data_IF_597759803547
#
_entry.id   IF_597759803547
#
_cell.length_a   1.000
_cell.length_b   1.000
_cell.length_c   1.000
_cell.angle_alpha   90.00
_cell.angle_beta   90.00
_cell.angle_gamma   90.00
#
_symmetry.space_group_name_H-M   'P 1'
#
loop_
_entity.id
_entity.type
_entity.pdbx_description
1 polymer ?
#
# COMPACT_ATOMS: atom_id res chain seq x y z
N UNK A 1 5.61 -7.67 -25.64
CA UNK A 1 7.26 -7.75 -25.39
C UNK A 1 7.15 -6.51 -24.73
N UNK A 2 7.28 -5.22 -24.57
CA UNK A 2 7.55 -3.49 -23.84
C UNK A 2 6.96 -4.24 -22.11
N UNK A 3 5.86 -4.28 -22.01
CA UNK A 3 5.35 -4.37 -20.51
C UNK A 3 6.61 -5.53 -19.47
N UNK A 4 6.82 -6.68 -20.31
CA UNK A 4 7.21 -7.64 -19.54
C UNK A 4 8.76 -7.15 -19.15
N UNK A 5 9.69 -6.49 -20.43
CA UNK A 5 10.69 -6.10 -19.93
C UNK A 5 10.77 -5.01 -19.16
N UNK A 6 9.78 -3.64 -18.87
CA UNK A 6 9.45 -2.97 -18.42
C UNK A 6 9.49 -3.56 -16.62
N UNK A 7 8.72 -4.31 -16.42
CA UNK A 7 8.22 -5.09 -15.46
C UNK A 7 9.84 -5.92 -15.08
N UNK A 8 10.15 -6.29 -15.60
CA UNK A 8 11.22 -7.22 -15.63
C UNK A 8 12.53 -5.95 -14.72
N UNK A 9 12.31 -4.56 -15.89
CA UNK A 9 13.15 -3.73 -15.15
C UNK A 9 12.91 -3.18 -13.59
N UNK A 10 11.87 -3.30 -13.52
CA UNK A 10 10.61 -2.62 -12.14
C UNK A 10 11.76 -3.18 -11.21
N UNK A 11 11.42 -4.79 -10.92
CA UNK A 11 11.88 -5.68 -10.41
C UNK A 11 13.53 -5.75 -10.08
N UNK A 12 14.12 -5.44 -10.82
CA UNK A 12 16.03 -4.97 -11.17
C UNK A 12 16.16 -4.43 -10.34
N UNK A 13 15.08 -2.87 -10.21
CA UNK A 13 15.54 -1.56 -9.80
C UNK A 13 14.87 -1.94 -7.75
N UNK A 14 14.03 -2.58 -7.79
CA UNK A 14 14.03 -3.12 -6.82
C UNK A 14 14.68 -3.99 -5.83
N UNK A 15 15.68 -4.88 -6.51
CA UNK A 15 16.69 -5.54 -6.13
C UNK A 15 17.75 -5.17 -5.77
N UNK A 16 18.03 -3.99 -6.83
CA UNK A 16 18.97 -2.48 -6.16
C UNK A 16 18.89 -2.40 -5.22
N UNK A 17 17.56 -1.62 -5.07
CA UNK A 17 17.07 -0.60 -3.66
C UNK A 17 16.84 -1.83 -2.24
N UNK A 18 16.57 -3.08 -2.29
CA UNK A 18 16.57 -3.33 -1.61
C UNK A 18 18.50 -3.80 -0.51
N UNK A 19 19.15 -3.94 -1.90
CA UNK A 19 20.69 -4.38 -1.57
C UNK A 19 21.15 -2.65 -0.50
N UNK A 20 20.58 -1.30 -1.63
CA UNK A 20 20.82 -0.27 -1.00
C UNK A 20 20.49 0.07 0.75
N UNK A 21 19.44 -0.36 0.62
CA UNK A 21 18.62 -0.02 1.87
C UNK A 21 18.73 -1.00 3.49
N UNK A 22 19.91 -2.11 3.41
CA UNK A 22 20.08 -3.32 3.83
C UNK A 22 18.54 -4.35 4.12
N UNK A 23 17.92 -4.35 3.31
CA UNK A 23 16.63 -5.59 2.76
C UNK A 23 15.73 -4.51 3.09
N UNK A 24 14.29 -5.49 3.10
CA UNK A 24 13.16 -4.98 3.49
C UNK A 24 12.39 -4.46 4.63
N UNK A 25 11.69 -3.51 5.07
CA UNK A 25 11.61 -3.73 6.51
C UNK A 25 10.06 -4.25 6.65
N UNK A 26 9.31 -4.31 7.71
CA UNK A 26 8.05 -4.53 8.35
C UNK A 26 7.51 -3.29 9.40
N UNK A 27 6.19 -3.13 9.49
CA UNK A 27 6.32 -1.73 9.55
C UNK A 27 5.77 -1.83 11.50
N UNK A 28 5.19 -3.81 11.57
CA UNK A 28 5.75 -3.69 13.29
C UNK A 28 7.36 -3.46 13.72
N UNK A 29 8.41 -3.46 13.28
CA UNK A 29 9.44 -2.60 13.00
C UNK A 29 10.05 -1.61 13.16
N UNK A 30 9.39 -1.03 12.85
CA UNK A 30 9.83 0.68 12.25
C UNK A 30 9.19 1.14 13.21
N UNK A 31 9.63 2.58 13.43
CA UNK A 31 9.40 3.80 14.84
C UNK A 31 9.90 4.87 13.81
N UNK A 32 8.63 5.89 14.61
CA UNK A 32 9.23 7.40 13.85
C UNK A 32 10.56 8.10 14.59
N UNK A 33 11.17 7.30 14.92
CA UNK A 33 12.64 7.87 15.53
C UNK A 33 13.61 7.19 14.47
N UNK A 34 13.74 6.73 13.44
CA UNK A 34 14.32 6.23 12.72
C UNK A 34 14.47 7.15 11.46
N UNK A 35 15.23 7.63 10.86
CA UNK A 35 15.78 8.75 9.76
C UNK A 35 14.99 8.19 8.50
N UNK A 36 13.60 8.94 8.87
CA UNK A 36 12.93 8.38 7.41
C UNK A 36 12.82 9.76 6.57
N UNK A 37 13.08 9.76 5.18
CA UNK A 37 12.86 10.62 4.50
C UNK A 37 11.57 11.68 4.30
N UNK A 38 11.58 12.84 4.66
CA UNK A 38 10.13 13.35 4.56
C UNK A 38 9.23 13.05 3.75
N UNK A 39 9.41 12.56 2.18
CA UNK A 39 8.98 12.41 1.03
C UNK A 39 9.16 11.05 0.47
N UNK A 40 8.22 10.32 -0.46
CA UNK A 40 8.82 9.32 -0.76
C UNK A 40 7.84 8.57 -1.29
N UNK A 41 7.80 7.62 -2.28
CA UNK A 41 7.05 6.47 -2.80
C UNK A 41 7.27 4.82 -1.87
N UNK A 42 6.40 4.18 -1.24
CA UNK A 42 6.42 2.92 -0.68
C UNK A 42 6.00 1.62 -1.28
N UNK A 43 6.37 0.48 -1.41
CA UNK A 43 5.91 -0.72 -1.86
C UNK A 43 5.95 -2.15 -1.58
N UNK A 44 4.69 -2.06 -0.56
CA UNK A 44 4.36 -3.56 -0.32
C UNK A 44 4.80 -4.46 -0.99
N UNK A 45 5.34 -5.82 -0.61
CA UNK A 45 5.25 -6.97 -0.85
C UNK A 45 4.63 -7.88 -0.01
N UNK A 46 3.99 -8.64 -0.31
CA UNK A 46 3.47 -9.95 0.09
C UNK A 46 3.59 -11.25 0.07
N UNK A 47 4.35 -11.79 1.62
CA UNK A 47 4.56 -12.96 1.63
C UNK A 47 3.40 -14.40 1.00
N UNK A 48 4.14 -15.23 0.03
CA UNK A 48 3.52 -16.23 -0.71
C UNK A 48 3.38 -15.79 -2.05
N UNK A 49 3.15 -14.38 -2.49
CA UNK A 49 2.99 -13.61 -3.28
C UNK A 49 4.53 -13.60 -4.06
N UNK A 50 4.19 -14.08 -4.86
CA UNK A 50 6.02 -14.40 -5.93
C UNK A 50 5.28 -13.64 -7.48
N UNK A 51 6.15 -13.75 -8.22
CA UNK A 51 6.51 -13.62 -9.29
C UNK A 51 6.98 -14.83 -10.42
N UNK A 52 5.61 -15.17 -11.64
CA UNK A 52 5.53 -16.26 -12.24
C UNK A 52 7.16 -16.60 -12.95
N UNK A 53 7.99 -15.88 -13.43
CA UNK A 53 9.26 -15.86 -13.85
C UNK A 53 10.14 -16.13 -12.36
N UNK A 54 10.16 -16.03 -11.20
CA UNK A 54 11.04 -15.81 -10.22
C UNK A 54 10.73 -16.15 -9.21
N UNK A 55 11.04 -16.91 -8.00
CA UNK A 55 10.94 -16.48 -6.70
C UNK A 55 10.78 -15.37 -5.67
N UNK A 56 11.10 -13.95 -6.54
CA UNK A 56 10.82 -12.58 -6.13
C UNK A 56 9.63 -12.48 -5.38
N UNK A 57 9.66 -11.75 -4.44
CA UNK A 57 8.18 -11.46 -3.81
C UNK A 57 7.63 -10.46 -4.97
N UNK A 58 6.35 -10.45 -4.92
CA UNK A 58 5.31 -9.16 -5.76
C UNK A 58 5.38 -8.31 -5.35
N UNK A 59 5.16 -7.29 -5.82
CA UNK A 59 4.87 -6.06 -4.79
C UNK A 59 2.98 -5.87 -5.08
N UNK A 60 2.59 -5.60 -4.07
CA UNK A 60 0.80 -5.60 -4.11
C UNK A 60 0.48 -3.99 -3.97
N UNK A 61 0.93 -3.68 -3.48
CA UNK A 61 0.37 -2.31 -3.56
C UNK A 61 1.65 -1.04 -3.63
N UNK A 62 1.32 -0.12 -4.35
CA UNK A 62 2.12 1.16 -4.39
C UNK A 62 1.58 2.47 -3.63
N UNK A 63 2.08 3.03 -2.65
CA UNK A 63 1.43 3.78 -2.61
C UNK A 63 2.79 5.78 -2.29
N UNK A 64 1.82 6.65 -2.47
CA UNK A 64 2.24 8.03 -2.22
C UNK A 64 1.48 8.95 -0.85
N UNK A 65 2.37 9.64 -0.57
CA UNK A 65 1.16 11.23 0.52
C UNK A 65 1.76 12.23 0.07
N UNK A 66 1.04 13.46 0.62
CA UNK A 66 1.14 14.59 0.69
C UNK A 66 0.86 14.70 -0.96
N UNK A 67 -0.14 14.47 -1.72
CA UNK A 67 -0.32 14.94 -3.29
C UNK A 67 -0.69 16.08 -3.54
N UNK A 68 -1.23 16.59 -2.28
CA UNK A 68 -2.00 18.03 -2.37
C UNK A 68 -1.02 19.32 -1.95
N UNK A 69 -1.07 20.39 -2.57
CA UNK A 69 -0.62 21.99 -2.61
C UNK A 69 -0.50 21.46 -0.88
N UNK A 70 0.33 22.12 -0.14
CA UNK A 70 0.71 22.90 1.18
C UNK A 70 0.37 21.06 2.07
N UNK A 71 0.14 20.52 1.78
CA UNK A 71 0.28 19.10 2.87
C UNK A 71 1.60 18.77 3.28
N UNK A 72 2.10 19.16 4.59
CA UNK A 72 2.63 18.58 5.57
C UNK A 72 3.22 17.37 5.52
N UNK A 73 2.04 16.38 5.67
CA UNK A 73 2.39 14.50 5.72
C UNK A 73 3.41 14.16 5.25
N UNK A 74 4.46 13.73 6.44
CA UNK A 74 5.75 12.81 6.07
C UNK A 74 5.39 11.49 5.54
N UNK A 75 6.68 10.51 5.09
CA UNK A 75 6.06 9.70 4.43
C UNK A 75 6.29 8.34 6.19
N UNK A 76 7.37 8.68 7.20
CA UNK A 76 6.62 7.83 8.16
C UNK A 76 5.06 8.18 8.98
N UNK A 77 4.89 9.75 8.50
CA UNK A 77 3.23 9.64 8.93
C UNK A 77 2.22 8.99 8.28
N UNK A 78 2.32 8.78 6.83
CA UNK A 78 1.45 7.67 5.97
C UNK A 78 1.82 6.36 6.14
N UNK A 79 2.67 6.15 6.41
CA UNK A 79 3.11 4.44 6.70
C UNK A 79 2.56 3.97 8.57
N UNK A 80 2.73 5.35 9.60
CA UNK A 80 2.07 5.29 10.63
C UNK A 80 0.30 5.15 10.52
N UNK A 81 -0.12 5.61 9.29
CA UNK A 81 -1.19 5.33 8.95
C UNK A 81 -2.36 4.20 8.50
N UNK A 82 -1.05 3.57 7.66
CA UNK A 82 -1.20 2.26 7.57
C UNK A 82 -0.86 1.18 8.47
N UNK A 83 -0.14 1.39 9.47
CA UNK A 83 0.31 0.28 10.72
C UNK A 83 -0.84 0.71 11.47
N UNK A 84 -2.22 1.70 11.81
CA UNK A 84 -3.13 1.60 12.89
C UNK A 84 -3.04 2.31 13.92
N UNK A 85 -2.31 3.19 14.09
CA UNK A 85 -1.60 4.05 15.08
C UNK A 85 -2.29 5.88 14.77
N UNK A 86 -3.30 6.14 15.12
CA UNK A 86 -3.29 7.47 14.53
C UNK A 86 -2.27 8.35 15.18
N UNK A 87 -2.90 9.79 15.29
CA UNK A 87 -1.60 10.81 15.98
C UNK A 87 -1.29 10.83 17.26
N UNK A 88 -2.31 10.10 17.87
CA UNK A 88 -2.44 10.08 19.69
C UNK A 88 -2.17 8.81 20.43
N UNK A 89 -1.84 9.02 21.47
CA UNK A 89 -0.90 7.62 22.46
C UNK A 89 -2.05 6.62 22.33
N UNK A 90 -2.88 7.28 22.37
CA UNK A 90 -4.32 6.15 22.34
C UNK A 90 -4.87 4.78 21.66
N UNK A 91 -4.31 5.16 19.99
CA UNK A 91 -4.64 4.73 19.20
C UNK A 91 -4.60 2.82 19.40
N UNK A 92 -3.75 2.62 19.85
CA UNK A 92 -3.73 1.25 20.12
C UNK A 92 -4.84 0.43 20.84
N UNK A 93 -5.80 1.53 21.64
CA UNK A 93 -6.86 1.07 22.54
C UNK A 93 -7.56 0.56 21.36
N UNK A 94 -8.09 0.65 20.13
CA UNK A 94 -8.70 0.77 18.98
C UNK A 94 -8.55 -0.52 17.88
N UNK A 95 -6.88 -0.77 18.04
CA UNK A 95 -6.64 -1.93 17.10
C UNK A 95 -6.35 -1.28 15.75
N UNK A 96 -6.38 0.40 15.60
CA UNK A 96 -6.49 0.62 14.22
C UNK A 96 -7.56 1.90 13.93
N UNK A 97 -7.41 2.49 12.73
CA UNK A 97 -8.64 2.72 12.23
C UNK A 97 -8.49 3.30 10.23
N UNK A 98 -9.05 2.04 10.30
CA UNK A 98 -9.58 2.03 8.55
C UNK A 98 -10.23 3.16 7.67
N UNK A 99 -10.84 3.84 9.00
CA UNK A 99 -11.61 5.20 8.28
C UNK A 99 -10.09 6.08 7.61
N UNK A 100 -9.13 5.98 8.27
CA UNK A 100 -8.00 6.70 7.66
C UNK A 100 -7.30 6.26 6.90
N UNK A 101 -7.65 5.22 6.36
CA UNK A 101 -6.47 4.37 5.05
C UNK A 101 -7.15 3.27 4.43
N UNK A 102 -7.32 4.09 3.08
CA UNK A 102 -8.23 3.04 2.27
C UNK A 102 -7.99 1.93 1.86
N UNK A 103 -6.25 1.49 2.16
CA UNK A 103 -5.79 0.17 2.03
C UNK A 103 -6.44 -0.86 3.28
N UNK A 104 -6.26 -0.07 4.57
CA UNK A 104 -6.89 -0.97 5.49
C UNK A 104 -8.02 -1.07 5.62
N UNK A 105 -9.03 -0.38 4.72
CA UNK A 105 -10.40 -0.14 4.68
C UNK A 105 -10.43 -1.16 3.81
N UNK A 106 -10.00 -1.68 3.01
CA UNK A 106 -9.89 -2.92 2.19
C UNK A 106 -9.51 -3.92 2.64
N UNK A 107 -8.40 -4.06 2.95
CA UNK A 107 -7.69 -5.71 3.79
C UNK A 107 -8.64 -5.77 4.68
N UNK A 108 -9.38 -5.21 5.63
CA UNK A 108 -10.24 -5.64 6.70
C UNK A 108 -12.05 -6.12 5.90
N UNK A 109 -12.53 -5.75 4.57
CA UNK A 109 -13.40 -5.98 3.48
C UNK A 109 -13.45 -7.21 3.06
N UNK A 110 -11.55 -7.51 3.02
CA UNK A 110 -11.36 -8.59 2.52
C UNK A 110 -11.72 -10.10 3.01
N UNK A 111 -11.41 -9.59 4.57
CA UNK A 111 -11.41 -10.30 5.55
C UNK A 111 -13.18 -10.63 5.46
N UNK A 112 -13.52 -9.71 5.83
CA UNK A 112 -15.27 -9.87 5.97
C UNK A 112 -15.52 -10.49 5.14
N UNK A 113 -15.54 -10.56 3.92
CA UNK A 113 -16.15 -11.36 2.98
C UNK A 113 -15.30 -12.54 3.00
N UNK A 114 -14.03 -12.89 3.06
CA UNK A 114 -13.47 -14.01 2.97
C UNK A 114 -13.99 -15.26 4.45
N UNK A 115 -14.61 -14.72 5.11
CA UNK A 115 -15.18 -15.13 6.51
C UNK A 115 -16.36 -15.05 6.88
N UNK A 116 -17.06 -14.31 5.91
CA UNK A 116 -18.83 -14.03 5.91
C UNK A 116 -19.15 -13.23 7.27
N UNK A 117 -18.05 -12.20 7.54
CA UNK A 117 -19.04 -11.80 8.98
C UNK A 117 -19.29 -10.16 8.70
N UNK A 118 -20.43 -9.98 7.92
CA UNK A 118 -20.94 -8.75 7.70
C UNK A 118 -21.83 -8.44 8.89
N UNK A 119 -22.64 -9.57 9.03
CA UNK A 119 -23.10 -9.38 10.33
C UNK A 119 -23.04 -8.49 11.82
N UNK A 120 -21.21 -8.54 11.71
CA UNK A 120 -20.87 -8.76 12.97
C UNK A 120 -19.78 -7.56 12.48
N UNK A 121 -20.01 -6.86 11.43
CA UNK A 121 -19.13 -5.73 11.53
C UNK A 121 -20.01 -4.69 9.61
N UNK A 122 -21.17 -4.38 10.68
CA UNK A 122 -22.26 -3.88 9.64
C UNK A 122 -21.89 -2.82 9.00
N UNK A 123 -21.24 -1.67 9.82
CA UNK A 123 -20.33 -0.08 9.54
C UNK A 123 -19.46 -0.17 8.86
N UNK A 124 -18.98 -1.01 8.81
CA UNK A 124 -16.83 -0.98 8.20
C UNK A 124 -17.06 -0.03 7.39
N UNK A 125 -17.81 -0.51 6.34
CA UNK A 125 -17.57 0.76 4.81
C UNK A 125 -17.91 1.92 5.09
N UNK A 126 -19.25 2.25 6.46
CA UNK A 126 -19.53 3.66 6.23
C UNK A 126 -18.43 4.54 6.75
N UNK A 127 -18.68 5.68 6.55
CA UNK A 127 -18.16 6.85 6.59
C UNK A 127 -19.10 7.14 8.00
N UNK A 128 -18.09 8.05 8.79
CA UNK A 128 -18.80 8.36 10.48
C UNK A 128 -19.85 9.30 10.02
N UNK A 129 -19.97 9.96 9.04
CA UNK A 129 -21.24 10.48 8.66
C UNK A 129 -22.68 9.82 8.68
N UNK A 130 -22.30 8.53 8.42
CA UNK A 130 -23.46 7.76 7.70
C UNK A 130 -23.90 6.91 8.78
N UNK A 131 -23.23 6.92 10.21
CA UNK A 131 -23.43 6.32 11.03
C UNK A 131 -24.43 6.30 12.09
N UNK A 132 -25.47 6.50 12.43
CA UNK A 132 -26.53 6.90 13.41
C UNK A 132 -25.95 5.94 14.95
N UNK A 133 -24.80 6.01 15.13
CA UNK A 133 -24.94 5.03 16.41
C UNK A 133 -23.40 6.02 17.17
N UNK A 134 -23.16 6.06 18.36
CA UNK A 134 -22.00 6.23 19.17
C UNK A 134 -20.62 6.06 18.55
N UNK A 135 -19.58 6.86 18.83
CA UNK A 135 -18.15 6.10 17.65
C UNK A 135 -17.96 5.23 18.80
N UNK A 136 -17.81 5.32 19.64
CA UNK A 136 -17.26 4.96 20.43
C UNK A 136 -17.65 2.94 20.81
N UNK A 137 -18.87 2.74 20.85
CA UNK A 137 -19.69 1.30 20.54
C UNK A 137 -19.37 1.05 19.34
N UNK A 138 -19.03 1.89 18.11
CA UNK A 138 -18.71 0.74 16.79
C UNK A 138 -17.27 0.73 16.69
N UNK A 139 -16.30 1.50 17.32
CA UNK A 139 -15.29 1.28 17.64
C UNK A 139 -14.86 0.23 18.11
N UNK A 140 -15.34 0.08 19.29
CA UNK A 140 -15.28 -1.51 20.54
C UNK A 140 -16.12 -2.91 19.54
N UNK A 141 -16.79 -2.17 18.65
CA UNK A 141 -17.32 -3.31 18.00
C UNK A 141 -16.31 -3.97 16.81
N UNK A 142 -15.54 -2.98 16.08
CA UNK A 142 -14.70 -2.92 14.84
C UNK A 142 -13.31 -3.57 15.55
N UNK A 143 -13.32 -3.53 17.19
CA UNK A 143 -11.83 -3.77 17.80
C UNK A 143 -11.11 -5.24 17.07
N UNK A 144 -11.76 -6.12 17.39
CA UNK A 144 -11.35 -7.22 17.09
C UNK A 144 -10.53 -7.27 15.36
N UNK A 145 -11.30 -6.69 14.51
CA UNK A 145 -11.01 -6.57 12.35
C UNK A 145 -10.08 -6.03 12.78
N UNK A 146 -10.35 -4.30 13.33
CA UNK A 146 -8.92 -3.60 13.07
C UNK A 146 -7.68 -4.33 13.67
N UNK A 147 -7.72 -5.11 14.83
CA UNK A 147 -6.44 -6.06 15.46
C UNK A 147 -5.97 -7.11 13.90
N UNK A 148 -6.82 -7.15 13.36
CA UNK A 148 -6.64 -8.63 12.74
C UNK A 148 -5.77 -7.77 11.26
N UNK A 149 -6.63 -6.54 10.72
CA UNK A 149 -6.47 -6.22 9.67
C UNK A 149 -4.67 -5.50 9.90
N UNK A 150 -4.25 -4.29 11.63
CA UNK A 150 -3.42 -4.09 11.56
C UNK A 150 -2.08 -5.64 11.93
N UNK A 151 -2.29 -6.76 12.36
CA UNK A 151 -1.63 -7.64 11.89
C UNK A 151 -0.97 -8.06 10.71
N UNK A 152 -2.16 -8.26 9.51
CA UNK A 152 -1.80 -8.39 8.29
C UNK A 152 -1.06 -7.18 7.81
N UNK A 153 -1.44 -6.57 7.86
CA UNK A 153 -0.79 -4.66 6.90
C UNK A 153 0.88 -4.80 7.85
N UNK A 154 0.97 -4.56 8.79
CA UNK A 154 2.38 -4.87 9.84
C UNK A 154 3.20 -5.70 9.62
N UNK A 155 2.79 -7.27 9.17
CA UNK A 155 3.67 -7.98 8.33
C UNK A 155 4.42 -7.96 7.09
N UNK A 156 3.64 -7.55 6.40
CA UNK A 156 3.98 -7.27 5.05
C UNK A 156 5.53 -6.45 5.32
N UNK A 157 6.20 -7.09 3.95
CA UNK A 157 7.53 -6.37 3.62
C UNK A 157 7.72 -5.02 2.89
N UNK A 158 8.39 -4.00 3.44
CA UNK A 158 7.84 -3.21 2.16
C UNK A 158 9.64 -2.07 2.28
N UNK A 159 9.72 -1.58 0.73
CA UNK A 159 10.72 -0.86 0.27
C UNK A 159 10.00 0.55 0.11
N UNK A 160 11.53 1.57 0.12
CA UNK A 160 10.55 3.06 -0.02
C UNK A 160 11.75 3.67 -0.97
N UNK A 161 11.33 4.65 -1.27
CA UNK A 161 11.99 5.34 -2.35
C UNK A 161 12.21 6.61 -1.74
N UNK A 162 12.96 7.89 -1.90
CA UNK A 162 13.10 9.17 -1.76
C UNK A 162 12.79 9.75 -3.07
N UNK A 163 12.04 10.42 -2.64
CA UNK A 163 12.03 11.58 -3.18
C UNK A 163 11.35 13.09 -3.11
N UNK A 164 11.74 14.00 -2.94
CA UNK A 164 11.89 14.71 -1.81
C UNK A 164 11.38 16.44 -3.01
N UNK A 165 10.18 16.22 -3.42
CA UNK A 165 9.58 16.97 -4.52
C UNK A 165 8.71 17.71 -3.71
N UNK A 166 7.95 19.07 -4.19
CA UNK A 166 6.79 19.54 -3.56
C UNK A 166 5.65 19.24 -3.75
N UNK A 167 5.00 19.54 -2.72
CA UNK A 167 3.14 18.24 -2.79
C UNK A 167 2.43 19.00 -3.72
N UNK A 168 2.45 18.03 -4.70
CA UNK A 168 1.25 18.51 -5.80
C UNK A 168 0.51 17.24 -6.56
N UNK A 169 -0.16 17.39 -7.29
CA UNK A 169 -0.78 16.45 -7.97
C UNK A 169 -0.22 15.90 -9.00
N UNK A 170 0.94 16.97 -9.47
CA UNK A 170 1.93 16.73 -10.66
C UNK A 170 2.92 16.35 -10.10
N UNK A 171 3.43 16.16 -9.23
CA UNK A 171 4.87 15.60 -8.11
C UNK A 171 5.25 14.41 -8.87
N UNK A 172 6.80 14.50 -8.61
CA UNK A 172 7.25 13.12 -9.16
C UNK A 172 6.85 11.46 -8.48
N UNK A 173 6.52 12.37 -7.09
CA UNK A 173 6.09 11.24 -6.29
C UNK A 173 4.78 10.65 -6.68
N UNK A 174 3.84 11.63 -7.09
CA UNK A 174 2.79 11.32 -7.44
C UNK A 174 2.61 10.57 -9.20
N UNK A 175 3.37 11.09 -10.04
CA UNK A 175 3.90 10.57 -11.52
C UNK A 175 4.72 9.13 -11.03
N UNK A 176 5.50 8.95 -10.25
CA UNK A 176 6.16 7.53 -9.72
C UNK A 176 4.94 6.73 -9.45
N UNK A 177 3.97 6.67 -8.19
CA UNK A 177 3.11 5.99 -7.81
C UNK A 177 1.74 5.72 -9.17
N UNK A 178 1.08 6.69 -10.01
CA UNK A 178 0.64 6.13 -10.80
C UNK A 178 0.96 5.38 -11.67
N UNK A 179 1.96 5.75 -12.11
CA UNK A 179 2.71 5.06 -13.76
C UNK A 179 3.02 3.65 -12.72
N UNK A 180 3.89 2.95 -12.01
CA UNK A 180 4.16 1.81 -11.42
C UNK A 180 3.15 1.37 -10.72
N UNK A 181 1.89 1.90 -10.44
CA UNK A 181 0.27 1.20 -10.26
C UNK A 181 -0.02 0.23 -11.81
N UNK A 182 -0.24 1.35 -12.91
CA UNK A 182 -0.38 0.98 -14.24
C UNK A 182 0.75 -0.02 -14.70
N UNK A 183 1.71 -0.12 -14.70
CA UNK A 183 2.91 -0.80 -15.03
C UNK A 183 2.65 -2.12 -14.15
N UNK A 184 2.16 -2.49 -12.99
CA UNK A 184 2.13 -3.86 -12.79
C UNK A 184 0.77 -4.38 -12.76
N UNK A 185 -0.34 -3.29 -13.08
CA UNK A 185 -1.97 -4.05 -12.77
C UNK A 185 -2.07 -4.87 -14.15
N UNK A 186 -2.93 -5.98 -13.42
CA UNK A 186 -3.54 -6.93 -14.62
C UNK A 186 -4.58 -6.66 -14.63
N UNK A 187 -5.19 -5.61 -14.65
CA UNK A 187 -6.54 -4.72 -14.90
C UNK A 187 -6.66 -4.90 -16.81
N UNK A 188 -7.44 -5.42 -17.04
CA UNK A 188 -8.04 -5.14 -18.64
C UNK A 188 -7.00 -5.51 -19.31
N UNK A 189 -5.48 -6.07 -19.12
CA UNK A 189 -4.43 -6.66 -19.58
C UNK A 189 -4.35 -7.60 -19.39
N UNK A 190 -3.27 -8.45 -20.68
CA UNK A 190 -2.70 -10.04 -20.25
C UNK A 190 -2.13 -10.03 -19.06
N UNK A 191 -2.33 -10.82 -18.16
CA UNK A 191 -1.51 -11.03 -16.82
C UNK A 191 -0.06 -11.08 -17.08
N UNK A 192 0.60 -10.51 -16.24
CA UNK A 192 2.06 -10.77 -15.91
C UNK A 192 2.31 -10.61 -14.34
N UNK A 193 2.67 -11.52 -13.90
CA UNK A 193 3.08 -12.23 -12.79
C UNK A 193 1.40 -11.91 -11.71
N UNK A 194 0.61 -12.73 -11.96
CA UNK A 194 -0.47 -12.77 -11.55
C UNK A 194 -0.90 -13.15 -9.59
N UNK A 195 -1.70 -12.54 -9.24
CA UNK A 195 -2.01 -13.05 -8.29
C UNK A 195 -2.30 -14.34 -7.47
N UNK A 196 -1.60 -14.98 -6.34
CA UNK A 196 -1.69 -16.44 -6.27
C UNK A 196 -3.36 -16.68 -5.90
N UNK A 197 -3.39 -18.48 -5.74
CA UNK A 197 -4.35 -17.97 -5.76
C UNK A 197 -5.27 -18.13 -3.61
N UNK A 198 -4.52 -18.02 -3.03
CA UNK A 198 -4.76 -17.85 -2.07
C UNK A 198 -4.43 -16.15 -1.25
N UNK A 199 -3.99 -15.12 -2.19
CA UNK A 199 -3.81 -14.06 -1.78
C UNK A 199 -5.44 -13.70 -1.39
N UNK A 200 -5.37 -12.50 -0.19
CA UNK A 200 -6.28 -12.40 0.68
C UNK A 200 -7.17 -11.03 -0.55
N UNK A 201 -6.73 -10.22 -1.12
CA UNK A 201 -7.39 -9.30 -2.05
C UNK A 201 -8.27 -9.65 -2.91
N UNK A 202 -8.30 -11.06 -3.33
CA UNK A 202 -9.14 -12.22 -4.56
C UNK A 202 -10.29 -12.23 -3.97
N UNK A 203 -10.80 -12.07 -2.22
CA UNK A 203 -12.12 -11.52 -1.67
C UNK A 203 -12.32 -9.90 -1.33
N UNK A 204 -11.79 -8.71 -1.92
CA UNK A 204 -12.07 -7.61 -2.40
C UNK A 204 -13.17 -7.47 -2.79
N UNK A 205 -14.17 -6.65 -2.52
CA UNK A 205 -15.61 -6.53 -3.43
C UNK A 205 -15.23 -5.27 -4.37
N UNK A 206 -13.27 -4.21 -4.23
CA UNK A 206 -13.43 -3.79 -5.45
C UNK A 206 -12.77 -4.76 -6.56
N UNK A 207 -13.84 -4.67 -7.38
CA UNK A 207 -12.79 -5.09 -8.71
C UNK A 207 -11.54 -4.61 -9.38
N UNK A 208 -11.65 -3.51 -9.07
CA UNK A 208 -10.17 -3.35 -9.57
C UNK A 208 -8.72 -3.65 -8.68
N UNK A 209 -8.93 -4.11 -7.30
CA UNK A 209 -7.92 -4.83 -6.56
C UNK A 209 -8.31 -6.16 -7.33
N UNK A 210 -9.62 -7.18 -7.81
CA UNK A 210 -9.27 -8.43 -7.69
C UNK A 210 -8.70 -8.53 -8.74
N UNK A 211 -8.65 -7.75 -10.01
CA UNK A 211 -8.61 -7.62 -11.08
C UNK A 211 -7.37 -7.25 -11.43
N UNK A 212 -6.73 -6.56 -10.81
CA UNK A 212 -5.37 -5.91 -11.09
C UNK A 212 -4.47 -6.69 -10.11
N UNK A 213 -4.28 -7.57 -9.41
CA UNK A 213 -4.30 -8.22 -8.54
C UNK A 213 -2.82 -6.97 -7.61
N UNK A 214 -3.48 -5.84 -7.66
CA UNK A 214 -2.54 -4.59 -6.37
C UNK A 214 -4.02 -4.45 -5.43
N UNK A 215 -3.30 -4.04 -3.89
CA UNK A 215 -4.15 -3.36 -2.80
C UNK A 215 -4.81 -2.03 -3.71
N UNK A 216 -4.45 -1.49 -4.79
CA UNK A 216 -4.51 -0.57 -5.62
C UNK A 216 -6.47 -0.07 -6.14
N UNK A 217 -6.96 0.59 -5.90
CA UNK A 217 -8.30 1.37 -6.34
C UNK A 217 -8.08 2.00 -8.05
N UNK A 218 -7.32 2.95 -7.50
CA UNK A 218 -7.02 4.22 -8.53
C UNK A 218 -5.97 3.79 -9.66
N UNK A 219 -5.50 4.34 -10.74
CA UNK A 219 -4.53 4.06 -11.81
C UNK A 219 -4.65 2.79 -12.35
N UNK A 220 -5.20 1.72 -11.81
CA UNK A 220 -4.77 0.55 -12.46
C UNK A 220 -5.18 -0.31 -13.70
N UNK A 221 -6.58 0.75 -14.11
CA UNK A 221 -6.84 1.15 -15.42
C UNK A 221 -6.30 1.91 -15.99
N UNK A 222 -5.05 2.59 -16.07
CA UNK A 222 -4.14 3.87 -16.54
C UNK A 222 -3.41 3.05 -17.66
N UNK A 223 -3.00 3.60 -18.52
CA UNK A 223 -1.75 3.23 -19.34
C UNK A 223 -0.51 3.77 -18.47
N UNK A 224 0.72 3.18 -18.23
CA UNK A 224 1.77 3.67 -17.70
C UNK A 224 2.78 4.66 -18.96
N UNK A 225 3.65 5.30 -18.56
CA UNK A 225 4.63 5.66 -19.10
C UNK A 225 6.16 5.42 -18.88
N UNK A 226 7.06 4.25 -19.44
CA UNK A 226 7.87 3.71 -19.70
C UNK A 226 9.27 4.76 -18.69
N UNK A 227 9.15 5.85 -18.92
CA UNK A 227 10.11 7.16 -18.78
C UNK A 227 9.91 7.07 -17.34
N UNK A 228 8.94 6.39 -16.53
CA UNK A 228 8.82 6.41 -14.79
C UNK A 228 9.87 5.61 -13.97
N UNK A 229 10.55 4.63 -15.01
CA UNK A 229 11.55 3.57 -14.88
C UNK A 229 12.90 4.50 -14.60
N UNK A 230 13.09 5.17 -15.30
CA UNK A 230 14.35 6.46 -14.98
C UNK A 230 14.36 7.22 -13.89
N UNK A 231 12.74 7.59 -13.53
CA UNK A 231 12.85 8.14 -12.15
C UNK A 231 13.41 7.47 -11.39
N UNK A 232 12.42 6.17 -11.40
CA UNK A 232 13.27 5.18 -10.35
C UNK A 232 14.06 5.12 -10.10
N UNK A 233 14.89 4.79 -11.09
CA UNK A 233 16.61 4.71 -11.40
C UNK A 233 17.27 5.65 -10.19
N UNK A 234 16.82 6.64 -10.62
CA UNK A 234 17.50 8.10 -10.39
C UNK A 234 16.95 7.99 -8.57
N UNK A 235 15.41 7.44 -8.19
CA UNK A 235 14.92 7.76 -6.82
C UNK A 235 15.87 6.73 -6.03
N UNK A 236 16.00 5.29 -6.40
CA UNK A 236 16.65 4.48 -6.04
C UNK A 236 18.50 4.65 -5.50
N UNK A 237 18.76 5.47 -6.71
CA UNK A 237 20.34 5.75 -6.43
C UNK A 237 20.50 6.99 -5.14
N UNK A 238 19.76 7.78 -4.92
CA UNK A 238 19.32 8.70 -3.92
C UNK A 238 18.89 8.30 -2.46
N UNK A 239 18.50 7.31 -2.46
CA UNK A 239 17.61 6.43 -1.26
C UNK A 239 18.58 5.67 -0.36
N UNK A 240 18.77 6.51 1.08
CA UNK A 240 19.66 5.36 1.95
C UNK A 240 18.69 4.97 3.12
N UNK A 241 19.48 4.39 3.75
CA UNK A 241 18.20 3.23 4.94
C UNK A 241 18.08 4.61 6.15
N UNK A 242 16.48 3.92 6.45
CA UNK A 242 15.89 5.21 7.79
C UNK A 242 17.13 4.72 9.00
#
# INVERSE_FOLDING_TARGET
MARRDDIDRFYGLLDDLERRVGGTRKLKNCTGYMDWPDRGVYFFLEPGETRDSTDQSRVTRVGTHAVSAGSSTSLWDRLKQHYGTGSGSSDHAHGGAHRGSVYRKRVGEAIIEKHALHDDYPDWDERWSGIDRERSEVRDEEYILERRVSTYVREQPFLWVNLDDEPSADSDRAYLERNVIALLSNFEERPIDPRRGEWLGRYSRSREIRKSGLWNVNHVDERYDGGVLDLLENAVGETTPP
#
